data_IF_227192983787
#
_entry.id   IF_227192983787
#
_cell.length_a   1.000
_cell.length_b   1.000
_cell.length_c   1.000
_cell.angle_alpha   90.00
_cell.angle_beta   90.00
_cell.angle_gamma   90.00
#
_symmetry.space_group_name_H-M   'P 1'
#
loop_
_entity.id
_entity.type
_entity.pdbx_description
1 polymer ?
#
# COMPACT_ATOMS: atom_id res chain seq x y z
N UNK A 1 3.90 26.04 8.21
CA UNK A 1 3.23 24.70 7.03
C UNK A 1 4.60 23.92 7.02
N UNK A 2 4.21 22.60 6.53
CA UNK A 2 5.21 21.14 6.62
C UNK A 2 5.84 21.27 4.98
N UNK A 3 6.92 21.01 4.19
CA UNK A 3 7.11 20.67 3.27
C UNK A 3 6.55 19.67 2.15
N UNK A 4 6.00 18.46 2.91
CA UNK A 4 5.43 17.52 2.31
C UNK A 4 3.88 18.03 1.29
N UNK A 5 3.42 19.29 2.41
CA UNK A 5 2.24 20.10 2.23
C UNK A 5 2.41 20.85 1.05
N UNK A 6 3.72 22.03 0.83
CA UNK A 6 4.10 22.50 -0.56
C UNK A 6 4.46 21.72 -1.49
N UNK A 7 4.83 20.21 -1.13
CA UNK A 7 5.17 19.81 -2.83
C UNK A 7 4.00 19.27 -3.31
N UNK A 8 2.77 18.07 -2.29
CA UNK A 8 1.52 18.32 -2.59
C UNK A 8 0.89 19.42 -3.58
N UNK A 9 0.74 20.53 -3.37
CA UNK A 9 0.05 21.71 -3.71
C UNK A 9 0.86 22.17 -4.71
N UNK A 10 1.76 21.45 -5.18
CA UNK A 10 2.87 22.38 -6.24
C UNK A 10 2.37 21.17 -7.30
N UNK A 11 2.25 19.67 -6.51
CA UNK A 11 1.66 18.11 -7.54
C UNK A 11 0.22 19.13 -8.06
N UNK A 12 -0.62 19.24 -7.09
CA UNK A 12 -1.56 19.24 -7.60
C UNK A 12 -1.74 20.35 -8.73
N UNK A 13 -1.02 21.72 -8.40
CA UNK A 13 -1.28 22.27 -9.66
C UNK A 13 -0.70 22.18 -11.11
N UNK A 14 0.65 21.29 -11.04
CA UNK A 14 1.21 20.48 -12.32
C UNK A 14 0.42 19.86 -12.63
N UNK A 15 -0.22 19.05 -11.70
CA UNK A 15 -1.69 17.88 -12.57
C UNK A 15 -2.57 18.77 -13.04
N UNK A 16 -2.72 19.83 -12.65
CA UNK A 16 -4.04 20.48 -12.95
C UNK A 16 -3.49 21.26 -14.97
N UNK A 17 -2.50 21.62 -14.38
CA UNK A 17 -1.89 21.94 -15.96
C UNK A 17 -2.05 21.07 -17.04
N UNK A 18 -1.62 19.69 -16.67
CA UNK A 18 -1.58 18.82 -17.85
C UNK A 18 -3.25 18.46 -17.93
N UNK A 19 -4.10 18.66 -17.64
CA UNK A 19 -5.38 18.26 -17.45
C UNK A 19 -5.42 16.78 -17.16
N UNK A 20 -4.62 16.21 -15.44
CA UNK A 20 -4.92 15.30 -15.67
C UNK A 20 -6.02 14.80 -14.70
N UNK A 21 -6.87 13.76 -14.67
CA UNK A 21 -8.52 13.58 -14.01
C UNK A 21 -8.34 13.80 -12.17
N UNK A 22 -7.27 13.06 -11.49
CA UNK A 22 -7.43 12.64 -10.56
C UNK A 22 -5.57 12.70 -10.11
N UNK A 23 -5.21 12.35 -8.76
CA UNK A 23 -3.75 12.48 -7.97
C UNK A 23 -4.43 10.65 -7.07
N UNK A 24 -3.53 10.11 -7.38
CA UNK A 24 -3.63 8.61 -6.56
C UNK A 24 -2.48 8.45 -5.62
N UNK A 25 -2.66 8.08 -4.05
CA UNK A 25 -1.52 7.84 -3.90
C UNK A 25 -1.91 6.41 -2.80
N UNK A 26 -0.75 5.66 -2.57
CA UNK A 26 -0.80 4.29 -2.06
C UNK A 26 0.48 4.69 -0.85
N UNK A 27 -0.32 4.31 0.51
CA UNK A 27 0.46 4.38 1.75
C UNK A 27 0.35 3.42 2.54
N UNK A 28 1.01 2.75 3.26
CA UNK A 28 0.92 2.32 4.78
C UNK A 28 0.04 2.98 5.65
N UNK A 29 -0.50 1.84 6.42
CA UNK A 29 -1.19 1.76 7.56
C UNK A 29 -0.66 3.12 9.24
N UNK A 30 0.21 4.05 8.61
CA UNK A 30 0.19 5.32 9.40
C UNK A 30 -0.58 6.28 9.95
N UNK A 31 -1.31 6.41 10.52
CA UNK A 31 -2.37 7.04 10.67
C UNK A 31 -2.07 8.86 10.67
N UNK A 32 -0.94 9.20 10.67
CA UNK A 32 -0.64 10.54 10.78
C UNK A 32 -0.47 10.69 9.01
N UNK A 33 0.14 9.97 8.55
CA UNK A 33 0.21 10.01 6.74
C UNK A 33 -1.09 10.14 6.17
N UNK A 34 -2.59 9.20 6.59
CA UNK A 34 -3.73 8.89 6.18
C UNK A 34 -4.56 10.12 6.60
N UNK A 35 -4.20 10.70 7.73
CA UNK A 35 -4.58 12.09 8.12
C UNK A 35 -4.26 13.37 7.19
N UNK A 36 -2.47 12.98 6.43
CA UNK A 36 -2.52 14.29 5.74
C UNK A 36 -2.88 13.86 4.68
N UNK A 37 -2.94 12.60 3.78
CA UNK A 37 -4.14 12.94 2.62
C UNK A 37 -5.18 12.80 2.47
N UNK A 38 -6.54 12.80 3.88
CA UNK A 38 -7.54 13.05 4.15
C UNK A 38 -7.84 14.64 4.82
N UNK A 39 -6.96 15.34 5.47
CA UNK A 39 -6.85 16.78 5.37
C UNK A 39 -6.55 17.65 4.11
N UNK A 40 -5.99 16.87 2.82
CA UNK A 40 -5.86 17.60 2.01
C UNK A 40 -6.74 17.68 0.56
N UNK A 41 -8.02 16.54 0.97
CA UNK A 41 -9.20 16.19 0.25
C UNK A 41 -8.95 15.05 -0.98
N UNK A 42 -7.84 14.13 -0.13
CA UNK A 42 -8.47 12.78 -0.72
C UNK A 42 -8.83 12.36 0.02
N UNK A 43 -9.75 10.80 -0.56
CA UNK A 43 -10.51 9.84 -0.42
C UNK A 43 -10.07 8.48 -0.30
N UNK A 44 -10.57 7.72 0.60
CA UNK A 44 -9.63 6.36 0.88
C UNK A 44 -10.77 5.28 -0.14
N UNK A 45 -9.89 5.01 -0.98
CA UNK A 45 -11.01 3.74 -2.21
C UNK A 45 -10.45 2.45 -2.25
N UNK A 46 -9.52 2.14 -1.62
CA UNK A 46 -9.16 0.54 -1.81
C UNK A 46 -7.99 0.40 -0.82
N UNK A 47 -7.94 -0.90 -0.40
CA UNK A 47 -6.84 -1.47 0.15
C UNK A 47 -6.56 -3.02 0.27
N UNK A 48 -5.15 -3.41 0.26
CA UNK A 48 -4.92 -4.70 0.47
C UNK A 48 -3.98 -5.02 1.47
N UNK A 49 -2.75 -6.00 1.49
CA UNK A 49 -2.59 -6.52 2.26
C UNK A 49 -0.89 -6.34 1.53
N UNK A 50 0.22 -5.97 2.57
CA UNK A 50 1.88 -5.87 2.33
C UNK A 50 1.77 -7.39 3.08
N UNK A 51 2.32 -8.43 2.84
CA UNK A 51 2.55 -9.49 3.60
C UNK A 51 3.97 -10.05 3.64
N UNK A 52 5.15 -10.12 4.58
CA UNK A 52 6.27 -10.25 4.11
C UNK A 52 6.70 -11.25 4.98
N UNK A 53 7.00 -12.56 4.57
CA UNK A 53 7.48 -14.01 5.25
C UNK A 53 8.63 -14.02 5.36
N UNK A 54 9.31 -13.49 6.07
CA UNK A 54 11.30 -13.31 6.75
C UNK A 54 11.43 -14.74 7.62
N UNK A 55 10.91 -15.93 7.52
CA UNK A 55 11.10 -16.93 7.77
C UNK A 55 10.60 -18.19 7.06
N UNK A 56 11.36 -19.23 7.01
CA UNK A 56 11.36 -20.52 6.11
C UNK A 56 9.70 -20.69 6.68
N UNK A 57 9.29 -21.30 7.25
CA UNK A 57 8.23 -21.77 8.35
C UNK A 57 6.98 -20.88 7.69
N UNK A 58 6.78 -19.53 7.63
CA UNK A 58 6.01 -18.68 7.12
C UNK A 58 5.65 -19.48 5.41
N UNK A 59 6.86 -19.34 4.47
CA UNK A 59 7.22 -19.77 3.42
C UNK A 59 6.30 -21.26 3.20
N UNK A 60 6.39 -22.02 4.11
CA UNK A 60 6.38 -23.92 3.78
C UNK A 60 4.91 -23.72 3.53
N UNK A 61 4.42 -24.00 2.95
CA UNK A 61 3.59 -24.50 2.15
C UNK A 61 2.29 -23.67 1.88
N UNK A 62 3.37 -22.14 1.87
CA UNK A 62 2.22 -20.90 0.83
C UNK A 62 2.77 -20.60 -0.40
N UNK A 63 4.75 -20.95 -0.55
CA UNK A 63 5.16 -20.52 -1.89
C UNK A 63 6.42 -21.50 -2.00
N UNK A 64 6.37 -22.09 -3.01
CA UNK A 64 6.96 -23.19 -3.74
C UNK A 64 7.68 -22.77 -5.32
N UNK A 65 8.83 -22.81 -5.11
CA UNK A 65 9.78 -22.41 -6.84
C UNK A 65 9.35 -23.78 -7.02
N UNK A 66 9.12 -23.58 -8.76
CA UNK A 66 9.22 -24.57 -9.90
C UNK A 66 10.29 -24.94 -10.29
N UNK A 67 11.32 -24.36 -9.59
CA UNK A 67 13.14 -24.97 -10.09
C UNK A 67 13.36 -25.62 -8.82
N UNK A 68 13.83 -26.83 -9.48
CA UNK A 68 14.80 -27.33 -8.29
C UNK A 68 15.84 -26.76 -7.59
N UNK A 69 15.68 -26.95 -6.52
CA UNK A 69 17.01 -26.34 -5.52
C UNK A 69 16.71 -25.18 -5.50
N UNK A 70 15.66 -24.30 -6.30
CA UNK A 70 16.08 -23.05 -5.43
C UNK A 70 14.24 -23.05 -4.54
N UNK A 71 15.46 -22.14 -3.40
CA UNK A 71 14.29 -21.99 -2.20
C UNK A 71 13.91 -20.41 -1.73
N UNK A 72 12.41 -20.33 -1.40
CA UNK A 72 12.19 -18.70 -0.95
C UNK A 72 13.08 -18.82 0.10
N UNK A 73 13.66 -18.22 0.80
CA UNK A 73 13.92 -17.24 2.28
C UNK A 73 13.25 -16.43 2.79
N UNK A 74 12.65 -15.19 1.73
CA UNK A 74 12.08 -14.13 2.13
C UNK A 74 11.30 -13.64 0.99
N UNK A 75 9.63 -13.72 1.25
CA UNK A 75 8.87 -12.90 0.32
C UNK A 75 8.35 -11.82 0.42
N UNK A 76 8.12 -11.17 -0.44
CA UNK A 76 6.88 -9.76 0.01
C UNK A 76 5.81 -9.88 -1.08
N UNK A 77 4.46 -10.01 -0.73
CA UNK A 77 3.44 -10.56 -1.55
C UNK A 77 2.45 -9.28 -1.11
N UNK A 78 1.64 -9.05 -2.37
CA UNK A 78 -0.05 -8.68 -1.76
C UNK A 78 -1.04 -8.95 -1.98
N UNK A 79 -1.70 -9.33 -0.74
CA UNK A 79 -2.88 -10.43 -0.49
C UNK A 79 -4.22 -9.07 -0.94
N UNK A 80 -5.38 -9.47 -2.22
CA UNK A 80 -6.26 -8.67 -2.92
C UNK A 80 -7.56 -9.51 -1.93
N UNK A 81 -7.35 -10.59 -1.46
CA UNK A 81 -8.46 -11.55 -1.07
C UNK A 81 -9.02 -10.40 0.25
N UNK A 82 -10.52 -11.00 0.50
CA UNK A 82 -11.89 -10.46 1.34
C UNK A 82 -11.10 -10.98 2.78
N UNK A 83 -10.46 -12.29 3.34
CA UNK A 83 -9.85 -13.30 4.45
C UNK A 83 -8.66 -12.48 5.10
N UNK A 84 -8.39 -11.05 5.44
CA UNK A 84 -7.37 -10.29 5.42
C UNK A 84 -7.03 -10.82 6.78
N UNK A 85 -8.08 -10.79 8.08
CA UNK A 85 -8.07 -11.56 9.20
C UNK A 85 -7.14 -12.43 9.32
N UNK A 86 -7.84 -13.56 8.58
CA UNK A 86 -6.98 -14.82 8.43
C UNK A 86 -5.51 -14.75 8.31
N UNK A 87 -5.25 -13.53 7.10
CA UNK A 87 -3.85 -13.98 6.66
C UNK A 87 -3.16 -13.14 7.57
N UNK A 88 -3.15 -11.80 8.24
CA UNK A 88 -2.88 -11.24 9.70
C UNK A 88 -2.67 -12.49 10.59
N UNK A 89 -3.58 -13.69 11.21
CA UNK A 89 -3.17 -14.55 11.80
C UNK A 89 -1.99 -15.53 11.23
N UNK A 90 -1.91 -15.51 10.32
CA UNK A 90 -0.94 -16.72 9.27
C UNK A 90 0.72 -16.17 9.38
N UNK A 91 0.65 -14.39 8.88
CA UNK A 91 1.84 -13.94 9.02
C UNK A 91 1.88 -13.02 10.03
N UNK A 92 3.42 -12.89 10.64
CA UNK A 92 3.90 -12.16 11.78
C UNK A 92 4.05 -10.99 11.54
N UNK A 93 4.45 -10.16 10.09
CA UNK A 93 4.40 -9.28 9.96
C UNK A 93 3.79 -8.79 8.17
N UNK A 94 2.32 -8.05 8.51
CA UNK A 94 1.51 -7.53 7.42
C UNK A 94 0.95 -6.33 7.86
N UNK A 95 1.19 -5.85 6.53
CA UNK A 95 0.65 -4.35 6.79
C UNK A 95 -0.66 -4.13 5.63
N UNK A 96 -1.62 -3.18 6.31
CA UNK A 96 -2.34 -2.41 4.92
C UNK A 96 -2.02 -1.50 4.38
N UNK A 97 -2.17 -1.74 2.90
CA UNK A 97 -1.44 -0.50 1.99
C UNK A 97 -3.05 0.10 1.52
N UNK A 98 -3.22 1.45 1.57
CA UNK A 98 -4.32 1.99 1.22
C UNK A 98 -4.31 2.77 0.38
N UNK A 99 -5.20 2.98 -0.72
CA UNK A 99 -5.31 3.49 -1.83
C UNK A 99 -6.24 5.13 -1.41
N UNK A 100 -5.46 6.36 -1.41
CA UNK A 100 -6.45 7.35 -1.48
C UNK A 100 -6.27 8.11 -2.91
N UNK A 101 -7.58 8.60 -3.21
CA UNK A 101 -7.40 9.12 -4.43
C UNK A 101 -8.03 11.01 -4.06
N UNK A 102 -7.52 11.76 -5.57
CA UNK A 102 -7.96 12.97 -5.27
C UNK A 102 -8.69 13.43 -6.78
N UNK A 103 -9.88 13.55 -7.18
CA UNK A 103 -10.11 14.20 -8.18
C UNK A 103 -10.55 15.53 -8.68
N UNK A 104 -9.89 15.91 -9.78
CA UNK A 104 -10.07 17.40 -10.04
C UNK A 104 -11.05 17.58 -10.57
N UNK A 105 -11.76 18.52 -10.15
CA UNK A 105 -12.95 19.18 -11.07
C UNK A 105 -12.59 20.08 -12.30
#
# INVERSE_FOLDING_TARGET
MKIGNQLLKEAEKLANERNLNRLEAWTRDNPWVHGLYENNGFVKVDSYLHVYSDHTDEIKGVMKSNIDQLYPIQTFAHYTGENKEDIRKQFKRVHDCFCFEKYFN
#
